data_IF_900052523976
#
_entry.id   IF_900052523976
#
_cell.length_a   1.000
_cell.length_b   1.000
_cell.length_c   1.000
_cell.angle_alpha   90.00
_cell.angle_beta   90.00
_cell.angle_gamma   90.00
#
_symmetry.space_group_name_H-M   'P 1'
#
loop_
_entity.id
_entity.type
_entity.pdbx_description
1 polymer ?
#
# COMPACT_ATOMS: atom_id res chain seq x y z
N UNK A 1 -0.13 3.39 -30.34
CA UNK A 1 -0.35 3.52 -29.02
C UNK A 1 0.49 4.25 -28.53
N UNK A 2 0.70 5.74 -28.30
CA UNK A 2 1.58 6.22 -27.42
C UNK A 2 1.64 5.83 -26.12
N UNK A 3 1.95 5.10 -25.32
CA UNK A 3 2.12 5.21 -23.70
C UNK A 3 2.45 6.57 -22.97
N UNK A 4 2.40 7.43 -22.68
CA UNK A 4 2.41 8.60 -22.04
C UNK A 4 3.48 8.66 -20.60
N UNK A 5 4.70 7.92 -21.24
CA UNK A 5 6.07 7.67 -19.92
C UNK A 5 6.32 8.77 -18.73
N UNK A 6 5.57 10.03 -19.36
CA UNK A 6 6.19 11.01 -18.67
C UNK A 6 5.06 10.69 -17.21
N UNK A 7 4.07 10.47 -17.39
CA UNK A 7 3.16 10.26 -15.95
C UNK A 7 3.24 9.10 -15.06
N UNK A 8 4.28 8.19 -15.90
CA UNK A 8 4.96 7.05 -15.01
C UNK A 8 5.99 7.81 -14.17
N UNK A 9 6.95 8.90 -14.78
CA UNK A 9 7.94 9.25 -14.13
C UNK A 9 7.80 9.92 -13.03
N UNK A 10 6.61 10.99 -13.40
CA UNK A 10 5.84 11.98 -11.86
C UNK A 10 5.45 11.29 -10.73
N UNK A 11 4.91 9.78 -10.51
CA UNK A 11 5.10 8.99 -9.38
C UNK A 11 6.08 8.43 -8.86
N UNK A 12 7.40 8.47 -9.47
CA UNK A 12 8.65 7.72 -9.23
C UNK A 12 8.97 8.91 -8.32
N UNK A 13 8.63 10.04 -7.97
CA UNK A 13 9.72 11.57 -7.91
C UNK A 13 9.65 11.63 -6.41
N UNK A 14 8.80 11.00 -5.95
CA UNK A 14 7.89 11.66 -4.48
C UNK A 14 9.60 10.74 -3.30
N UNK A 15 10.39 11.34 -2.88
CA UNK A 15 11.55 11.01 -2.04
C UNK A 15 10.38 10.00 -1.09
N UNK A 16 11.68 8.56 -0.75
CA UNK A 16 11.33 7.45 -0.29
C UNK A 16 10.87 8.23 1.12
N UNK A 17 11.48 8.61 1.82
CA UNK A 17 11.09 9.76 3.22
C UNK A 17 9.15 10.10 3.19
N UNK A 18 9.05 10.93 2.40
CA UNK A 18 7.84 11.58 2.55
C UNK A 18 6.56 10.60 1.98
N UNK A 19 6.88 9.57 1.53
CA UNK A 19 6.45 8.24 1.03
C UNK A 19 6.20 7.59 2.13
N UNK A 20 6.90 7.31 3.45
CA UNK A 20 6.98 6.54 4.13
C UNK A 20 6.18 7.57 5.59
N UNK A 21 6.47 8.33 5.65
CA UNK A 21 5.53 9.43 6.73
C UNK A 21 4.07 9.28 6.64
N UNK A 22 3.52 9.52 4.76
CA UNK A 22 2.44 9.37 3.98
C UNK A 22 1.35 8.21 4.71
N UNK A 23 1.90 6.93 4.43
CA UNK A 23 1.77 5.76 4.91
C UNK A 23 1.36 5.45 6.42
N UNK A 24 2.10 5.96 7.02
CA UNK A 24 2.09 5.80 8.74
C UNK A 24 0.47 6.38 9.11
N UNK A 25 0.74 7.66 8.35
CA UNK A 25 0.12 8.88 8.91
C UNK A 25 -1.77 8.27 8.55
N UNK A 26 -1.70 7.53 7.21
CA UNK A 26 -3.22 7.20 6.39
C UNK A 26 -3.35 5.67 7.49
N UNK A 27 -2.67 4.68 8.00
CA UNK A 27 -2.92 3.78 8.87
C UNK A 27 -3.07 4.25 10.06
N UNK A 28 -2.72 5.44 10.77
CA UNK A 28 -3.18 5.88 11.78
C UNK A 28 -4.71 6.27 12.27
N UNK A 29 -4.64 7.35 11.10
CA UNK A 29 -6.05 8.17 10.69
C UNK A 29 -7.12 6.58 10.52
N UNK A 30 -7.28 5.99 9.67
CA UNK A 30 -7.87 4.58 9.33
C UNK A 30 -7.98 3.66 10.73
N UNK A 31 -6.93 3.58 11.54
CA UNK A 31 -7.15 2.78 12.89
C UNK A 31 -8.11 3.47 14.05
N UNK A 32 -7.41 4.86 13.73
CA UNK A 32 -8.61 5.75 14.67
C UNK A 32 -10.00 5.46 14.54
N UNK A 33 -10.46 5.73 13.40
CA UNK A 33 -11.64 5.66 13.17
C UNK A 33 -12.34 4.14 13.18
N UNK A 34 -11.69 2.95 13.00
CA UNK A 34 -11.74 1.53 12.92
C UNK A 34 -11.15 0.81 13.55
N UNK A 35 -11.33 1.09 15.25
CA UNK A 35 -10.38 0.53 16.08
C UNK A 35 -10.66 -1.31 16.30
N UNK A 36 -11.65 -1.93 15.92
CA UNK A 36 -11.89 -2.98 15.77
C UNK A 36 -11.59 -4.04 14.48
N UNK A 37 -10.32 -3.66 13.61
CA UNK A 37 -9.67 -3.73 12.78
C UNK A 37 -8.64 -4.43 13.24
N UNK A 38 -8.36 -5.82 13.00
CA UNK A 38 -7.42 -6.77 13.55
C UNK A 38 -6.23 -7.19 12.55
N UNK A 39 -6.97 -7.16 10.97
CA UNK A 39 -6.32 -7.44 9.84
C UNK A 39 -7.06 -6.64 9.03
N UNK A 40 -5.64 -7.01 7.78
CA UNK A 40 -5.86 -6.16 6.32
C UNK A 40 -5.55 -7.31 5.12
N UNK A 41 -6.64 -7.34 4.39
CA UNK A 41 -6.30 -8.24 3.23
C UNK A 41 -5.94 -7.86 1.92
N UNK A 42 -4.94 -8.04 1.87
CA UNK A 42 -4.48 -7.12 -0.08
C UNK A 42 -4.82 -8.29 -0.54
N UNK A 43 -5.40 -8.12 -2.06
CA UNK A 43 -5.58 -8.84 -3.04
C UNK A 43 -4.97 -7.98 -4.06
N UNK A 44 -5.01 -8.94 -4.94
CA UNK A 44 -4.16 -8.73 -6.30
C UNK A 44 -4.38 -9.69 -7.46
N UNK A 45 -5.18 -9.72 -8.31
CA UNK A 45 -4.96 -10.05 -9.72
C UNK A 45 -3.98 -10.41 -10.48
N UNK A 46 -3.24 -11.91 -10.71
CA UNK A 46 -2.49 -12.04 -11.47
C UNK A 46 -2.73 -11.92 -12.92
N UNK A 47 -1.74 -12.06 -14.03
CA UNK A 47 -2.46 -12.49 -15.26
C UNK A 47 -3.64 -13.24 -15.70
N UNK A 48 -3.41 -14.27 -15.04
CA UNK A 48 -4.50 -15.74 -15.43
C UNK A 48 -6.05 -15.38 -14.67
N UNK A 49 -5.76 -13.69 -14.02
CA UNK A 49 -7.45 -13.47 -13.58
C UNK A 49 -7.20 -14.24 -12.29
N UNK A 50 -6.33 -14.62 -12.01
CA UNK A 50 -6.79 -15.31 -10.61
C UNK A 50 -6.59 -14.70 -9.14
N UNK A 51 -7.00 -14.09 -8.06
CA UNK A 51 -7.03 -13.79 -7.07
C UNK A 51 -5.61 -14.17 -5.97
N UNK A 52 -4.67 -13.69 -5.68
CA UNK A 52 -4.02 -14.00 -4.84
C UNK A 52 -3.60 -12.75 -3.92
N UNK A 53 -4.05 -13.05 -2.72
CA UNK A 53 -3.57 -12.53 -1.73
C UNK A 53 -3.27 -12.82 -0.15
N UNK A 54 -3.13 -11.98 0.29
CA UNK A 54 -2.42 -12.00 2.14
C UNK A 54 -3.16 -11.36 2.94
N UNK A 55 -3.50 -12.22 3.79
CA UNK A 55 -4.08 -11.70 5.13
C UNK A 55 -2.81 -10.79 6.02
N UNK A 56 -2.55 -9.91 6.63
CA UNK A 56 -1.93 -9.19 7.10
C UNK A 56 -2.84 -8.66 9.13
N UNK A 57 -2.14 -9.06 10.11
CA UNK A 57 -2.38 -8.13 11.27
C UNK A 57 -1.47 -6.83 11.24
N UNK A 58 -3.03 -6.19 11.53
CA UNK A 58 -2.23 -4.48 11.81
C UNK A 58 -1.03 -4.15 12.26
N UNK A 59 -0.50 -5.23 13.27
CA UNK A 59 0.91 -5.07 13.90
C UNK A 59 1.93 -5.10 13.15
N UNK A 60 1.62 -5.75 11.89
CA UNK A 60 2.74 -6.09 10.41
C UNK A 60 2.53 -4.89 9.78
N UNK A 61 1.38 -3.87 9.42
CA UNK A 61 1.50 -2.73 8.67
C UNK A 61 2.95 -2.25 8.83
N UNK A 62 3.00 -1.82 9.92
CA UNK A 62 4.63 -0.70 9.83
C UNK A 62 5.84 -1.28 8.97
N UNK A 63 5.71 -3.00 9.05
CA UNK A 63 6.55 -3.41 7.81
C UNK A 63 6.42 -3.36 6.51
N UNK A 64 5.36 -3.05 6.04
CA UNK A 64 5.08 -3.22 4.90
C UNK A 64 5.42 -1.91 4.01
N UNK A 65 5.79 -0.58 5.00
CA UNK A 65 6.39 0.60 4.21
C UNK A 65 7.72 -0.05 3.66
N UNK A 66 8.34 -0.60 4.35
CA UNK A 66 10.01 -0.69 3.91
C UNK A 66 9.58 -2.10 2.70
N UNK A 67 8.72 -2.68 2.21
CA UNK A 67 8.51 -3.64 1.28
C UNK A 67 8.24 -5.73 1.72
N UNK A 68 8.40 -5.21 3.07
CA UNK A 68 8.92 -6.53 3.58
C UNK A 68 7.37 -7.37 3.97
#
# INVERSE_FOLDING_TARGET
>A
MQTNSAAVEHFAQHHEERRSSAFQNEVAHYLERHPATQYVDILLTDLNGSFRGKRIPVSGLKKLEKGS
#
